data_IF_263307710259
#
_entry.id   IF_263307710259
#
_cell.length_a   1.000
_cell.length_b   1.000
_cell.length_c   1.000
_cell.angle_alpha   90.00
_cell.angle_beta   90.00
_cell.angle_gamma   90.00
#
_symmetry.space_group_name_H-M   'P 1'
#
loop_
_entity.id
_entity.type
_entity.pdbx_description
1 polymer ?
#
# COMPACT_ATOMS: atom_id res chain seq x y z
N UNK A 1 48.31 -19.42 7.81
CA UNK A 1 47.01 -20.26 8.19
C UNK A 1 46.10 -19.53 8.72
N UNK A 2 45.40 -19.25 8.74
CA UNK A 2 44.05 -18.43 8.95
C UNK A 2 42.87 -19.48 8.98
N UNK A 3 42.46 -19.33 10.48
CA UNK A 3 41.60 -21.05 10.94
C UNK A 3 40.33 -20.17 10.87
N UNK A 4 39.67 -20.77 9.93
CA UNK A 4 38.22 -20.46 9.60
C UNK A 4 37.74 -21.05 10.82
N UNK A 5 37.53 -20.40 12.00
CA UNK A 5 36.51 -20.51 13.14
C UNK A 5 35.29 -20.83 12.47
N UNK A 6 34.20 -22.10 12.02
CA UNK A 6 33.21 -22.25 11.53
C UNK A 6 32.22 -22.09 12.89
N UNK A 7 32.03 -21.03 13.87
CA UNK A 7 30.90 -20.89 15.13
C UNK A 7 29.89 -21.79 14.54
N UNK A 8 28.99 -22.48 15.41
CA UNK A 8 28.24 -23.33 15.25
C UNK A 8 26.95 -22.21 14.52
N UNK A 9 25.67 -22.51 14.08
CA UNK A 9 24.56 -21.95 14.14
C UNK A 9 23.71 -21.31 15.28
N UNK A 10 23.73 -20.08 15.80
CA UNK A 10 22.80 -20.20 16.93
C UNK A 10 21.52 -20.97 16.71
N UNK A 11 20.99 -21.66 18.27
CA UNK A 11 19.48 -22.08 18.16
C UNK A 11 18.81 -20.53 17.55
N UNK A 12 17.52 -21.03 17.14
CA UNK A 12 16.42 -20.12 17.57
C UNK A 12 15.82 -20.24 18.35
N UNK A 13 15.11 -18.96 19.49
CA UNK A 13 14.27 -19.21 20.86
C UNK A 13 13.29 -20.31 20.21
N UNK A 14 12.66 -21.10 21.54
CA UNK A 14 11.42 -21.76 21.69
C UNK A 14 10.67 -21.40 20.99
N UNK A 15 10.71 -19.75 20.93
CA UNK A 15 8.84 -18.75 19.90
C UNK A 15 9.67 -17.91 19.28
N UNK A 16 10.48 -18.22 18.23
CA UNK A 16 10.66 -17.19 17.65
C UNK A 16 9.87 -15.79 17.09
N UNK A 17 9.95 -14.59 16.91
CA UNK A 17 9.69 -13.80 16.17
C UNK A 17 10.19 -13.29 15.25
N UNK A 18 9.47 -12.80 14.27
CA UNK A 18 9.57 -12.81 12.85
C UNK A 18 10.40 -11.01 13.15
N UNK A 19 9.33 -9.99 13.98
CA UNK A 19 9.92 -8.41 14.49
C UNK A 19 11.23 -8.29 14.87
N UNK A 20 11.10 -9.16 15.70
CA UNK A 20 12.82 -9.17 16.76
C UNK A 20 13.48 -9.70 15.72
N UNK A 21 13.89 -10.42 14.85
CA UNK A 21 14.96 -11.15 13.83
C UNK A 21 15.02 -9.71 12.97
N UNK A 22 14.09 -8.87 12.46
CA UNK A 22 13.62 -7.40 11.99
C UNK A 22 14.09 -6.36 12.38
N UNK A 23 14.03 -7.03 13.84
CA UNK A 23 14.76 -5.57 14.39
C UNK A 23 16.47 -5.85 14.11
N UNK A 24 16.73 -6.72 14.77
CA UNK A 24 17.97 -7.11 14.64
C UNK A 24 18.95 -7.33 13.56
N UNK A 25 17.95 -7.24 12.43
CA UNK A 25 18.86 -6.82 11.17
C UNK A 25 18.91 -5.55 10.74
N UNK A 26 17.93 -4.42 11.44
CA UNK A 26 18.31 -3.06 11.39
C UNK A 26 19.07 -2.59 12.24
N UNK A 27 19.13 -3.02 13.53
CA UNK A 27 20.30 -3.00 14.51
C UNK A 27 21.74 -3.22 13.71
N UNK A 28 22.03 -4.32 13.25
CA UNK A 28 23.30 -4.61 12.57
C UNK A 28 23.44 -3.40 11.59
N UNK A 29 22.56 -2.72 10.64
CA UNK A 29 22.87 -1.93 9.63
C UNK A 29 23.31 -0.50 10.34
N UNK A 30 22.22 -0.05 11.30
CA UNK A 30 22.39 1.03 11.96
C UNK A 30 23.66 1.02 13.08
N UNK A 31 24.19 -0.20 13.34
CA UNK A 31 25.53 -0.02 14.02
C UNK A 31 26.75 -0.15 12.58
N UNK A 32 26.48 -0.45 11.71
CA UNK A 32 27.59 -0.03 10.52
C UNK A 32 28.12 -1.92 10.04
N UNK A 33 27.42 -2.56 10.81
CA UNK A 33 28.10 -4.28 10.90
C UNK A 33 27.39 -4.88 9.05
N UNK A 34 26.67 -4.28 8.93
CA UNK A 34 26.15 -4.49 7.17
C UNK A 34 25.88 -3.45 6.19
N UNK A 35 26.23 -3.66 4.86
CA UNK A 35 26.11 -2.59 4.05
C UNK A 35 25.12 -2.38 3.91
N UNK A 36 23.95 -2.91 3.83
CA UNK A 36 22.34 -2.70 3.25
C UNK A 36 21.50 -3.53 4.14
N UNK A 37 20.48 -3.41 4.46
CA UNK A 37 19.31 -4.26 4.79
C UNK A 37 19.29 -5.95 4.36
N UNK A 38 19.11 -5.58 3.31
CA UNK A 38 19.25 -6.94 2.61
C UNK A 38 20.59 -8.05 2.93
N UNK A 39 21.44 -7.79 2.75
CA UNK A 39 23.25 -7.78 3.74
C UNK A 39 22.26 -8.35 5.09
N UNK A 40 22.21 -7.68 5.90
CA UNK A 40 21.64 -7.40 7.06
C UNK A 40 21.03 -8.24 7.79
N UNK A 41 19.63 -8.84 6.71
CA UNK A 41 19.05 -9.47 6.52
C UNK A 41 19.43 -11.34 6.50
N UNK A 42 20.31 -11.19 5.45
CA UNK A 42 21.24 -12.53 4.90
C UNK A 42 21.89 -12.85 6.14
N UNK A 43 22.73 -11.76 6.91
CA UNK A 43 23.84 -12.07 7.97
C UNK A 43 22.86 -12.65 9.12
N UNK A 44 21.71 -12.13 9.44
CA UNK A 44 20.81 -13.04 10.25
C UNK A 44 20.18 -14.35 10.68
N UNK A 45 20.22 -14.50 8.96
CA UNK A 45 19.53 -15.74 7.94
C UNK A 45 20.72 -16.78 8.47
N UNK A 46 21.74 -16.46 8.14
CA UNK A 46 23.60 -17.34 8.27
C UNK A 46 23.36 -17.88 9.79
N UNK A 47 23.22 -16.48 10.56
CA UNK A 47 23.36 -16.73 12.23
C UNK A 47 23.04 -17.74 12.84
N UNK A 48 21.43 -17.74 12.20
CA UNK A 48 20.26 -18.86 12.99
C UNK A 48 20.30 -20.18 11.90
N UNK A 49 21.57 -20.26 10.98
CA UNK A 49 21.92 -21.54 9.87
C UNK A 49 21.04 -21.88 8.86
N UNK A 50 20.14 -20.64 8.22
CA UNK A 50 19.47 -20.77 7.25
C UNK A 50 20.58 -20.23 6.13
N UNK A 51 19.68 -20.70 5.08
CA UNK A 51 20.85 -20.25 3.63
C UNK A 51 20.39 -18.61 3.00
N UNK A 52 19.13 -18.46 3.31
CA UNK A 52 18.73 -17.02 2.77
C UNK A 52 17.65 -16.70 4.29
N UNK A 53 17.52 -15.09 4.25
CA UNK A 53 16.16 -14.81 4.98
C UNK A 53 14.63 -15.10 4.53
N UNK A 54 14.08 -15.65 3.01
CA UNK A 54 13.12 -15.89 2.90
C UNK A 54 12.95 -17.69 3.47
N UNK A 55 14.04 -18.26 3.81
CA UNK A 55 13.76 -19.78 3.87
C UNK A 55 13.96 -19.34 5.85
N UNK A 56 14.30 -18.45 6.33
CA UNK A 56 14.62 -18.44 7.69
C UNK A 56 13.05 -18.23 8.14
N UNK A 57 12.30 -16.88 6.91
CA UNK A 57 11.13 -16.43 7.43
C UNK A 57 10.42 -17.47 7.49
N UNK A 58 10.16 -18.20 6.42
CA UNK A 58 9.33 -19.66 6.31
C UNK A 58 9.50 -20.51 7.47
N UNK A 59 10.22 -20.40 7.76
CA UNK A 59 10.74 -21.82 9.13
C UNK A 59 10.21 -21.27 10.78
N UNK A 60 10.07 -20.03 10.66
CA UNK A 60 9.84 -19.00 11.77
C UNK A 60 7.91 -19.11 11.83
N UNK A 61 7.55 -18.80 10.76
CA UNK A 61 6.16 -18.62 10.36
C UNK A 61 5.83 -20.37 10.75
N UNK A 62 6.56 -21.31 9.72
CA UNK A 62 5.74 -22.77 10.34
C UNK A 62 5.86 -22.92 11.99
N UNK A 63 6.79 -22.81 12.87
CA UNK A 63 7.05 -22.52 13.97
C UNK A 63 5.80 -22.24 14.50
N UNK A 64 5.42 -20.82 14.47
CA UNK A 64 4.69 -19.54 14.81
C UNK A 64 3.07 -20.11 14.30
N UNK A 65 2.87 -21.23 13.87
CA UNK A 65 1.75 -21.43 13.56
C UNK A 65 1.61 -23.21 14.29
N UNK A 66 0.94 -23.43 15.58
CA UNK A 66 0.23 -24.60 16.24
C UNK A 66 -0.54 -24.89 14.98
N UNK A 67 -1.08 -26.57 15.15
CA UNK A 67 -1.64 -27.16 14.54
C UNK A 67 -3.00 -26.65 14.71
N UNK A 68 -3.58 -26.49 15.51
CA UNK A 68 -5.03 -26.15 16.13
C UNK A 68 -5.17 -24.77 15.25
N UNK A 69 -4.22 -23.81 14.97
CA UNK A 69 -4.23 -22.44 14.72
C UNK A 69 -4.79 -22.85 13.27
N UNK A 70 -3.82 -23.90 12.15
CA UNK A 70 -3.99 -23.96 10.90
C UNK A 70 -4.96 -24.91 10.73
N UNK A 71 -6.03 -25.33 11.34
CA UNK A 71 -6.83 -26.71 11.68
C UNK A 71 -8.37 -25.19 11.53
N UNK A 72 -8.00 -24.39 12.32
CA UNK A 72 -8.77 -23.08 12.97
C UNK A 72 -9.25 -22.17 11.95
N UNK A 73 -7.92 -21.84 11.11
CA UNK A 73 -8.07 -21.23 9.30
C UNK A 73 -8.70 -21.76 8.77
N UNK A 74 -8.26 -22.88 8.53
CA UNK A 74 -9.22 -24.25 6.89
C UNK A 74 -10.45 -24.27 7.67
N UNK A 75 -10.96 -24.07 8.79
CA UNK A 75 -12.46 -24.25 8.85
C UNK A 75 -12.73 -22.85 8.97
N UNK A 76 -12.39 -22.05 9.16
CA UNK A 76 -12.80 -20.57 8.92
C UNK A 76 -13.31 -20.23 7.52
N UNK A 77 -11.81 -20.55 6.76
CA UNK A 77 -11.49 -20.30 5.32
C UNK A 77 -13.19 -21.04 4.40
N UNK A 78 -13.19 -22.21 4.87
CA UNK A 78 -14.35 -23.14 4.08
C UNK A 78 -15.17 -22.95 4.77
N UNK A 79 -15.69 -22.12 5.61
CA UNK A 79 -16.90 -21.28 6.23
C UNK A 79 -18.06 -22.77 7.03
N UNK A 80 -16.73 -23.48 7.68
CA UNK A 80 -17.09 -25.17 8.49
C UNK A 80 -17.36 -24.71 9.61
N UNK A 81 -18.63 -23.77 10.42
CA UNK A 81 -19.45 -23.32 11.45
C UNK A 81 -19.31 -24.53 12.53
N UNK A 82 -18.81 -25.68 12.11
CA UNK A 82 -19.50 -26.96 13.15
C UNK A 82 -17.76 -27.19 13.97
N UNK A 83 -17.19 -27.08 12.75
CA UNK A 83 -15.71 -27.69 13.05
C UNK A 83 -14.82 -26.71 13.82
N UNK A 84 -15.20 -25.19 13.69
CA UNK A 84 -14.87 -23.67 14.33
C UNK A 84 -15.26 -24.45 15.77
N UNK A 85 -16.85 -24.42 15.97
CA UNK A 85 -17.18 -24.64 17.52
C UNK A 85 -16.34 -25.45 18.50
N UNK A 86 -16.31 -26.64 17.51
CA UNK A 86 -15.75 -27.96 18.16
C UNK A 86 -14.05 -27.39 18.31
N UNK A 87 -13.61 -27.33 17.76
CA UNK A 87 -11.90 -26.65 18.25
C UNK A 87 -11.92 -25.60 19.42
N UNK A 88 -12.79 -24.34 19.09
CA UNK A 88 -13.00 -23.91 20.47
C UNK A 88 -13.68 -24.33 22.06
N UNK A 89 -14.64 -25.52 21.21
CA UNK A 89 -14.67 -25.65 22.85
C UNK A 89 -13.40 -26.82 23.26
N UNK A 90 -13.17 -27.21 22.93
CA UNK A 90 -11.96 -27.98 23.11
C UNK A 90 -10.36 -27.29 23.21
N UNK A 91 -10.38 -26.50 22.57
CA UNK A 91 -9.22 -25.13 23.15
C UNK A 91 -10.16 -23.23 23.41
N UNK A 92 -10.54 -23.35 24.23
CA UNK A 92 -11.06 -21.53 24.80
C UNK A 92 -10.27 -20.52 24.62
N UNK A 93 -8.73 -21.25 24.44
CA UNK A 93 -7.85 -20.13 24.12
C UNK A 93 -7.40 -19.71 22.91
N UNK A 94 -8.15 -20.12 22.47
CA UNK A 94 -8.34 -20.47 20.58
C UNK A 94 -9.21 -19.06 20.18
N UNK A 95 -9.90 -18.35 21.07
CA UNK A 95 -10.62 -17.44 21.05
C UNK A 95 -9.68 -15.89 21.06
N UNK A 96 -8.50 -16.04 21.37
CA UNK A 96 -7.53 -14.75 21.31
C UNK A 96 -6.25 -15.13 20.88
N UNK A 97 -5.83 -16.30 20.16
CA UNK A 97 -5.07 -16.69 19.43
C UNK A 97 -4.52 -15.84 18.61
N UNK A 98 -3.46 -15.43 18.68
CA UNK A 98 -2.55 -14.95 17.95
C UNK A 98 -2.40 -15.69 16.10
N UNK A 99 -3.29 -15.75 14.96
CA UNK A 99 -3.57 -16.52 13.93
C UNK A 99 -2.90 -16.03 12.89
N UNK A 100 -2.19 -14.15 12.91
CA UNK A 100 -1.36 -13.66 11.75
C UNK A 100 -0.27 -12.87 12.68
N UNK A 101 -0.20 -11.61 11.69
CA UNK A 101 0.95 -10.29 12.02
C UNK A 101 0.35 -9.77 13.22
N UNK A 102 0.82 -8.63 13.76
CA UNK A 102 0.28 -8.14 14.28
C UNK A 102 -0.89 -8.21 15.81
N UNK A 103 -0.72 -9.52 16.11
CA UNK A 103 -1.42 -9.94 17.16
C UNK A 103 -3.33 -10.29 16.65
N UNK A 104 -3.87 -10.02 15.46
CA UNK A 104 -4.95 -10.64 15.25
C UNK A 104 -5.09 -12.24 15.64
N UNK A 105 -6.23 -11.66 15.61
CA UNK A 105 -6.93 -13.16 16.45
C UNK A 105 -8.07 -13.45 15.00
N UNK A 106 -8.64 -14.74 15.33
CA UNK A 106 -9.26 -15.85 14.82
C UNK A 106 -10.87 -14.71 14.41
N UNK A 107 -11.06 -13.42 15.08
CA UNK A 107 -12.54 -12.61 14.46
C UNK A 107 -11.42 -11.36 13.10
N UNK A 108 -10.88 -11.48 13.50
CA UNK A 108 -9.97 -10.54 12.25
C UNK A 108 -9.62 -11.50 10.75
N UNK A 109 -9.33 -13.07 11.15
CA UNK A 109 -9.29 -13.63 9.97
C UNK A 109 -10.94 -14.30 9.30
N UNK A 110 -12.01 -14.19 10.21
CA UNK A 110 -13.08 -14.29 9.65
C UNK A 110 -13.34 -12.58 8.94
N UNK A 111 -13.07 -11.85 9.67
CA UNK A 111 -13.41 -9.99 8.90
C UNK A 111 -12.56 -10.03 7.73
N UNK A 112 -11.50 -10.37 7.56
CA UNK A 112 -10.66 -10.80 6.24
C UNK A 112 -11.75 -10.88 4.72
N UNK A 113 -12.33 -11.89 5.55
CA UNK A 113 -13.22 -12.80 4.33
C UNK A 113 -12.29 -12.93 2.83
N UNK A 114 -11.24 -13.37 3.48
CA UNK A 114 -9.77 -13.91 2.58
C UNK A 114 -9.98 -15.11 1.47
N UNK A 115 -10.74 -16.06 1.99
CA UNK A 115 -11.16 -17.02 1.22
C UNK A 115 -12.61 -17.62 1.13
N UNK A 116 -13.28 -17.99 0.36
CA UNK A 116 -13.39 -17.05 -1.07
C UNK A 116 -12.70 -15.34 -0.73
N UNK A 117 -12.74 -14.72 -1.23
CA UNK A 117 -12.79 -12.84 -1.75
C UNK A 117 -14.48 -12.11 -1.86
N UNK A 118 -15.30 -12.70 -1.09
CA UNK A 118 -16.25 -12.50 -1.78
C UNK A 118 -17.23 -11.68 -0.09
N UNK A 119 -18.33 -10.92 -0.52
CA UNK A 119 -19.07 -10.38 0.85
C UNK A 119 -19.22 -11.32 1.77
N UNK A 120 -19.43 -10.89 2.90
CA UNK A 120 -19.33 -11.80 4.06
C UNK A 120 -21.29 -12.67 4.26
N UNK A 121 -20.92 -14.38 3.90
CA UNK A 121 -22.12 -14.53 3.96
C UNK A 121 -22.70 -14.62 5.47
N UNK A 122 -24.49 -14.69 5.30
CA UNK A 122 -24.84 -14.85 6.45
C UNK A 122 -24.95 -15.74 7.94
N UNK A 123 -23.88 -17.06 7.15
CA UNK A 123 -23.17 -18.26 7.93
C UNK A 123 -21.63 -17.37 8.37
N UNK A 124 -20.95 -16.90 7.24
CA UNK A 124 -19.80 -15.76 8.08
C UNK A 124 -20.14 -14.67 9.05
N UNK A 125 -21.47 -13.87 9.08
CA UNK A 125 -21.97 -13.52 10.33
C UNK A 125 -22.45 -14.31 11.37
N UNK A 126 -23.08 -14.96 11.28
CA UNK A 126 -23.55 -15.76 12.48
C UNK A 126 -21.75 -16.28 12.92
N UNK A 127 -21.39 -16.72 12.60
CA UNK A 127 -20.01 -17.31 13.14
C UNK A 127 -18.92 -16.40 13.70
N UNK A 128 -19.17 -15.17 13.16
CA UNK A 128 -18.40 -13.85 13.91
C UNK A 128 -18.99 -13.47 15.01
N UNK A 129 -20.40 -13.39 14.92
CA UNK A 129 -21.28 -13.47 16.20
C UNK A 129 -21.06 -14.11 17.14
N UNK A 130 -21.06 -15.45 17.06
CA UNK A 130 -20.74 -16.56 17.67
C UNK A 130 -19.47 -16.53 18.51
N UNK A 131 -18.75 -16.38 17.47
CA UNK A 131 -16.95 -15.81 18.18
C UNK A 131 -16.97 -15.27 19.50
N UNK A 132 -18.00 -13.51 18.90
CA UNK A 132 -17.76 -12.37 19.37
C UNK A 132 -18.59 -12.99 21.15
N UNK A 133 -19.88 -14.03 20.81
CA UNK A 133 -20.32 -14.11 22.12
C UNK A 133 -19.69 -15.01 23.26
N UNK A 134 -18.58 -15.77 22.39
CA UNK A 134 -17.62 -16.79 23.25
C UNK A 134 -16.33 -16.40 23.84
N UNK A 135 -16.13 -15.48 23.56
CA UNK A 135 -15.15 -14.61 24.31
C UNK A 135 -13.61 -14.15 22.96
N UNK A 136 -14.16 -14.13 21.71
CA UNK A 136 -13.27 -14.08 20.81
C UNK A 136 -13.85 -11.96 20.96
N UNK A 137 -12.44 -11.10 20.84
CA UNK A 137 -12.39 -9.85 21.74
C UNK A 137 -12.53 -9.07 19.77
N UNK A 138 -13.24 -7.82 19.77
CA UNK A 138 -13.34 -7.11 18.66
C UNK A 138 -12.43 -6.16 18.72
N UNK A 139 -11.36 -6.54 19.93
CA UNK A 139 -10.40 -5.26 20.31
C UNK A 139 -9.32 -5.77 19.54
N UNK A 140 -8.62 -7.16 19.67
CA UNK A 140 -7.84 -7.79 19.45
C UNK A 140 -6.82 -6.94 18.40
N UNK A 141 -5.66 -6.95 18.61
CA UNK A 141 -4.51 -6.54 17.77
C UNK A 141 -5.47 -4.49 17.53
N UNK A 142 -6.45 -3.79 18.37
CA UNK A 142 -6.70 -2.42 18.16
C UNK A 142 -7.79 -2.27 16.89
N UNK A 143 -8.48 -3.13 17.29
CA UNK A 143 -9.68 -3.15 16.34
C UNK A 143 -9.42 -3.68 14.84
N UNK A 144 -8.57 -4.60 15.22
CA UNK A 144 -8.01 -5.55 13.65
C UNK A 144 -9.19 -6.13 13.19
N UNK A 145 -10.31 -6.51 13.01
CA UNK A 145 -11.75 -7.25 12.92
C UNK A 145 -11.95 -6.09 12.07
N UNK A 146 -12.25 -4.70 12.83
CA UNK A 146 -12.99 -3.79 11.69
C UNK A 146 -12.08 -2.98 10.86
N UNK A 147 -10.67 -3.04 10.76
CA UNK A 147 -9.65 -2.91 9.86
C UNK A 147 -9.76 -3.55 8.78
N UNK A 148 -10.07 -5.08 8.91
CA UNK A 148 -9.67 -5.54 7.73
C UNK A 148 -11.25 -5.51 6.91
N UNK A 149 -12.49 -5.61 7.61
CA UNK A 149 -13.36 -5.57 6.72
C UNK A 149 -13.31 -4.42 6.27
N UNK A 150 -13.05 -3.30 6.62
CA UNK A 150 -13.37 -1.51 6.24
C UNK A 150 -12.12 -1.62 4.73
N UNK A 151 -11.41 -2.60 4.33
CA UNK A 151 -10.47 -2.62 3.42
C UNK A 151 -11.80 -2.94 2.00
N UNK A 152 -12.45 -3.17 2.08
CA UNK A 152 -13.30 -3.23 1.27
C UNK A 152 -15.12 -3.09 0.88
N UNK A 153 -15.41 -2.32 0.20
CA UNK A 153 -16.93 -1.77 0.20
C UNK A 153 -18.00 -3.16 0.31
N UNK A 154 -17.48 -4.30 0.07
CA UNK A 154 -18.79 -5.39 0.19
C UNK A 154 -18.26 -6.05 1.39
N UNK A 155 -18.03 -5.44 2.38
CA UNK A 155 -17.71 -6.01 3.99
C UNK A 155 -18.61 -5.43 5.11
N UNK A 156 -19.55 -4.06 4.47
CA UNK A 156 -19.98 -3.11 5.39
C UNK A 156 -21.31 -4.60 6.33
N UNK A 157 -21.86 -5.07 6.02
CA UNK A 157 -22.51 -5.86 6.88
C UNK A 157 -21.47 -6.52 8.17
N UNK A 158 -19.99 -6.72 8.12
CA UNK A 158 -19.34 -7.21 8.51
C UNK A 158 -19.24 -6.23 9.87
N UNK A 159 -18.81 -4.94 9.11
CA UNK A 159 -18.35 -3.82 9.99
C UNK A 159 -19.54 -3.15 10.93
N UNK A 160 -20.47 -3.38 10.57
CA UNK A 160 -22.18 -3.41 11.49
C UNK A 160 -22.11 -3.71 12.39
N UNK A 161 -21.59 -5.43 12.18
CA UNK A 161 -21.63 -6.25 13.30
C UNK A 161 -20.58 -5.80 14.01
N UNK A 162 -19.27 -5.92 13.86
CA UNK A 162 -18.09 -5.61 14.89
C UNK A 162 -18.75 -4.39 15.77
N UNK A 163 -18.93 -3.21 15.21
CA UNK A 163 -19.36 -1.95 15.58
C UNK A 163 -20.17 -1.96 16.37
N UNK A 164 -21.58 -2.53 16.34
CA UNK A 164 -22.44 -2.98 17.13
C UNK A 164 -22.16 -4.11 18.35
N UNK A 165 -20.78 -4.49 18.26
CA UNK A 165 -20.47 -5.29 19.78
C UNK A 165 -19.32 -4.72 19.93
N UNK A 166 -19.24 -3.13 19.81
CA UNK A 166 -18.42 -1.91 20.69
C UNK A 166 -17.04 -2.10 19.81
N UNK A 167 -16.69 -2.37 18.71
CA UNK A 167 -15.20 -1.97 18.07
C UNK A 167 -15.48 -0.61 17.45
N UNK A 168 -14.28 0.40 17.45
CA UNK A 168 -13.78 1.81 17.42
C UNK A 168 -14.15 1.91 16.68
N UNK A 169 -14.62 2.68 15.30
CA UNK A 169 -14.50 3.43 13.94
C UNK A 169 -13.38 4.25 14.18
N UNK A 170 -12.78 4.77 14.92
CA UNK A 170 -11.80 5.59 15.62
C UNK A 170 -10.41 5.08 16.37
N UNK A 171 -10.27 3.99 16.19
CA UNK A 171 -9.15 2.76 16.85
C UNK A 171 -8.12 2.89 15.89
N UNK A 172 -7.23 2.87 16.74
CA UNK A 172 -5.72 2.96 15.77
C UNK A 172 -5.26 0.67 15.82
N UNK A 173 -5.21 0.54 14.74
CA UNK A 173 -5.03 -0.67 14.11
C UNK A 173 -3.46 -0.52 14.64
N UNK A 174 -3.22 -1.66 15.90
CA UNK A 174 -1.87 -1.79 16.11
C UNK A 174 -1.08 -0.41 16.95
N UNK A 175 -2.02 0.38 17.26
CA UNK A 175 -1.67 1.78 17.83
C UNK A 175 -1.05 2.88 16.81
N UNK A 176 -0.98 2.15 15.59
CA UNK A 176 -0.20 2.93 14.85
C UNK A 176 -0.91 3.31 13.65
N UNK A 177 -1.87 2.25 13.11
CA UNK A 177 -3.05 2.72 11.87
C UNK A 177 -4.42 2.94 11.94
N UNK A 178 -4.39 4.08 11.96
CA UNK A 178 -6.00 4.37 12.18
C UNK A 178 -6.97 4.14 10.97
N UNK A 179 -8.28 3.25 11.54
CA UNK A 179 -9.39 2.52 11.00
C UNK A 179 -9.28 2.94 9.45
N UNK A 180 -9.60 4.85 9.72
CA UNK A 180 -10.27 5.69 8.05
C UNK A 180 -9.43 5.11 7.01
N UNK A 181 -8.02 4.75 7.45
CA UNK A 181 -6.70 4.46 6.33
C UNK A 181 -7.07 3.22 5.21
N UNK A 182 -7.80 2.01 6.24
CA UNK A 182 -7.23 1.28 5.62
C UNK A 182 -8.56 1.11 4.05
N UNK A 183 -10.00 1.63 3.85
CA UNK A 183 -10.79 2.05 2.88
C UNK A 183 -9.87 3.03 1.99
N UNK A 184 -8.69 4.12 2.53
CA UNK A 184 -8.34 4.91 1.93
C UNK A 184 -6.87 3.88 0.55
N UNK A 185 -6.50 2.77 1.77
CA UNK A 185 -5.51 2.24 0.86
C UNK A 185 -5.81 1.46 -0.13
N UNK A 186 -7.25 0.53 -0.31
CA UNK A 186 -7.72 0.03 -0.80
C UNK A 186 -8.64 1.13 -2.44
N UNK A 187 -8.72 2.15 -2.02
CA UNK A 187 -9.57 3.17 -2.49
C UNK A 187 -11.56 2.33 -2.62
N UNK A 188 -11.88 2.18 -1.21
CA UNK A 188 -12.97 1.15 -1.35
C UNK A 188 -14.22 2.79 -0.91
N UNK A 189 -14.79 3.21 -1.70
CA UNK A 189 -15.29 4.47 -1.24
C UNK A 189 -16.97 4.36 -0.46
N UNK A 190 -17.49 2.68 -1.01
CA UNK A 190 -18.55 2.78 0.06
C UNK A 190 -18.63 2.32 1.94
N UNK A 191 -16.82 1.52 1.79
CA UNK A 191 -16.43 1.58 3.10
C UNK A 191 -16.45 2.80 3.82
N UNK A 192 -15.11 3.67 2.93
CA UNK A 192 -15.09 4.87 3.13
C UNK A 192 -16.35 6.40 3.96
N UNK A 193 -17.46 5.82 2.86
CA UNK A 193 -18.33 6.34 3.66
C UNK A 193 -19.13 6.12 4.66
N UNK A 194 -19.32 4.59 4.60
CA UNK A 194 -19.89 4.17 5.64
C UNK A 194 -19.24 4.43 7.46
N UNK A 195 -17.96 4.33 7.31
CA UNK A 195 -16.85 4.56 8.98
C UNK A 195 -17.33 6.59 8.62
N UNK A 196 -17.06 7.43 7.75
CA UNK A 196 -17.83 8.47 8.16
C UNK A 196 -19.02 8.61 8.32
N UNK A 197 -20.24 8.54 7.98
CA UNK A 197 -21.30 8.59 8.56
C UNK A 197 -21.39 7.96 10.09
N UNK A 198 -20.27 7.27 10.63
CA UNK A 198 -20.47 6.44 12.11
C UNK A 198 -19.79 7.35 12.86
N UNK A 199 -18.99 8.30 12.52
CA UNK A 199 -18.16 9.06 13.23
C UNK A 199 -16.69 8.78 12.99
N UNK A 200 -16.32 8.51 11.99
CA UNK A 200 -14.36 8.73 11.70
C UNK A 200 -14.22 9.67 11.71
N UNK A 201 -13.17 10.09 12.57
CA UNK A 201 -12.52 11.21 11.99
C UNK A 201 -11.76 11.19 10.63
N UNK A 202 -11.92 12.05 9.85
CA UNK A 202 -11.69 12.90 8.34
C UNK A 202 -9.81 13.05 8.74
N UNK A 203 -9.59 13.46 10.11
CA UNK A 203 -8.09 14.46 10.42
C UNK A 203 -7.73 13.93 11.35
N UNK A 204 -7.48 12.33 11.61
CA UNK A 204 -6.84 11.68 12.49
C UNK A 204 -5.30 11.62 12.17
N UNK A 205 -4.50 13.31 11.70
CA UNK A 205 -2.87 13.48 11.44
C UNK A 205 -2.59 13.31 13.07
N UNK A 206 -1.69 12.29 13.22
CA UNK A 206 -1.01 12.64 14.37
C UNK A 206 0.34 13.09 14.61
N UNK A 207 1.29 14.07 14.51
CA UNK A 207 2.46 14.07 14.18
C UNK A 207 3.40 13.48 15.20
N UNK A 208 4.29 12.77 15.01
CA UNK A 208 5.54 12.22 15.35
C UNK A 208 4.84 10.41 15.44
N UNK A 209 4.01 9.85 14.85
CA UNK A 209 3.47 8.70 14.55
C UNK A 209 4.23 8.37 13.05
N UNK A 210 3.97 6.60 12.83
CA UNK A 210 4.50 6.00 11.99
C UNK A 210 3.71 6.90 10.53
N UNK A 211 2.35 7.10 11.01
CA UNK A 211 1.74 7.81 9.28
C UNK A 211 1.01 8.96 10.20
N UNK A 212 1.79 9.92 10.03
CA UNK A 212 1.43 11.90 10.39
C UNK A 212 0.64 11.96 9.55
N UNK A 213 0.31 11.61 8.31
CA UNK A 213 -0.65 11.86 6.95
C UNK A 213 -2.10 12.05 7.94
N UNK A 214 -2.99 12.89 7.06
CA UNK A 214 -4.44 13.09 7.50
C UNK A 214 -4.87 11.46 6.36
N UNK A 215 -6.15 11.24 6.56
CA UNK A 215 -6.89 10.67 5.44
C UNK A 215 -6.98 10.72 4.00
N UNK A 216 -6.90 12.08 3.80
CA UNK A 216 -6.74 12.44 2.79
C UNK A 216 -5.31 12.63 1.63
N UNK A 217 -4.31 13.09 2.71
CA UNK A 217 -3.04 12.78 2.08
C UNK A 217 -2.55 11.06 1.84
N UNK A 218 -3.10 9.66 3.16
CA UNK A 218 -3.12 8.78 2.78
C UNK A 218 -3.56 8.33 1.90
N UNK A 219 -5.19 8.81 1.24
CA UNK A 219 -5.68 8.52 0.17
C UNK A 219 -4.74 8.25 -1.04
N UNK A 220 -4.17 10.04 -1.45
CA UNK A 220 -3.54 10.68 -2.31
C UNK A 220 -2.26 9.39 -2.57
N UNK A 221 -1.37 9.67 -1.46
CA UNK A 221 -0.47 8.74 -1.61
C UNK A 221 -0.29 7.10 -1.36
N UNK A 222 -1.43 6.42 -1.39
CA UNK A 222 -1.38 5.40 -1.39
C UNK A 222 -1.23 4.65 -2.61
N UNK A 223 -0.49 3.39 -2.52
CA UNK A 223 -0.07 2.76 -3.83
C UNK A 223 -1.12 2.09 -5.05
N UNK A 224 -2.27 2.41 -4.49
CA UNK A 224 -3.54 1.84 -5.18
C UNK A 224 -4.18 2.86 -6.02
N UNK A 225 -4.57 2.21 -7.50
CA UNK A 225 -5.05 3.13 -8.28
C UNK A 225 -6.15 2.59 -8.76
N UNK A 226 -7.13 3.64 -8.60
CA UNK A 226 -8.59 2.91 -9.22
C UNK A 226 -9.52 4.17 -9.85
N UNK A 227 -9.96 4.10 -10.30
CA UNK A 227 -11.48 5.08 -10.99
C UNK A 227 -12.39 5.74 -10.09
N UNK A 228 -12.66 5.39 -8.74
CA UNK A 228 -13.12 5.45 -7.36
C UNK A 228 -12.08 6.22 -6.63
N UNK A 229 -11.14 6.98 -6.81
CA UNK A 229 -10.50 8.15 -6.31
C UNK A 229 -11.24 9.27 -5.93
N UNK A 230 -11.70 9.25 -7.04
CA UNK A 230 -12.29 11.17 -7.37
C UNK A 230 -13.68 10.96 -6.33
N UNK A 231 -14.38 9.99 -5.98
CA UNK A 231 -15.42 9.46 -4.97
C UNK A 231 -14.69 9.92 -3.88
N UNK A 232 -13.59 8.97 -3.47
CA UNK A 232 -13.01 8.89 -2.55
C UNK A 232 -12.58 9.96 -1.53
N UNK A 233 -11.84 10.67 -2.60
CA UNK A 233 -11.76 12.04 -2.10
C UNK A 233 -13.00 13.36 -1.84
N UNK A 234 -13.84 13.19 -2.44
CA UNK A 234 -14.87 13.96 -2.66
C UNK A 234 -15.93 13.90 -0.75
N UNK A 235 -15.95 12.29 -0.67
CA UNK A 235 -16.21 12.07 0.52
C UNK A 235 -15.21 12.48 1.85
N UNK A 236 -13.91 12.46 1.91
CA UNK A 236 -13.56 12.90 2.69
C UNK A 236 -13.49 14.17 3.15
N UNK A 237 -13.64 15.49 1.51
CA UNK A 237 -13.44 16.51 1.83
C UNK A 237 -14.99 17.25 2.34
N UNK A 238 -16.30 16.29 1.67
CA UNK A 238 -17.69 16.50 2.45
C UNK A 238 -17.83 16.11 3.48
N UNK A 239 -17.13 15.39 4.27
CA UNK A 239 -16.29 15.59 5.75
C UNK A 239 -15.83 16.26 6.62
N UNK A 240 -15.67 16.94 5.62
CA UNK A 240 -14.40 18.21 6.59
C UNK A 240 -13.35 17.55 6.95
N UNK A 241 -12.58 16.63 5.76
CA UNK A 241 -11.66 16.18 5.70
C UNK A 241 -10.25 16.79 4.87
N UNK A 242 -9.68 17.52 5.45
CA UNK A 242 -8.13 18.46 5.50
C UNK A 242 -6.54 17.45 4.75
N UNK A 243 -6.56 18.20 3.95
CA UNK A 243 -5.05 17.66 3.13
C UNK A 243 -3.49 18.99 3.68
N UNK A 244 -2.25 18.28 3.59
CA UNK A 244 -1.24 19.31 3.85
C UNK A 244 -1.03 19.84 2.50
N UNK A 245 -1.69 19.14 0.92
CA UNK A 245 -0.97 19.73 -0.13
C UNK A 245 -2.21 19.89 -0.59
N UNK A 246 -2.93 20.80 -0.50
CA UNK A 246 -4.47 21.45 -1.23
C UNK A 246 -3.78 21.97 -2.17
N UNK A 247 -3.49 21.72 -3.09
CA UNK A 247 -2.91 22.23 -4.52
C UNK A 247 -4.26 22.41 -5.60
N UNK A 248 -4.86 23.63 -5.99
CA UNK A 248 -6.11 23.60 -6.56
C UNK A 248 -6.10 22.94 -7.67
N UNK A 249 -5.04 22.85 -8.90
CA UNK A 249 -4.95 22.09 -9.96
C UNK A 249 -4.63 20.74 -9.71
N UNK A 250 -4.22 20.29 -8.87
CA UNK A 250 -4.10 19.29 -8.97
C UNK A 250 -4.79 18.57 -8.14
N UNK A 251 -5.70 18.75 -7.40
CA UNK A 251 -6.81 18.37 -6.96
C UNK A 251 -8.32 18.64 -8.01
N UNK A 252 -8.24 19.20 -9.05
CA UNK A 252 -9.14 19.01 -10.34
C UNK A 252 -8.35 18.04 -10.93
N UNK A 253 -7.34 18.05 -11.20
CA UNK A 253 -7.17 16.91 -11.94
C UNK A 253 -7.27 15.28 -10.90
N UNK A 254 -6.67 15.24 -9.93
CA UNK A 254 -7.80 14.10 -9.05
C UNK A 254 -8.82 14.04 -8.91
N UNK A 255 -9.86 14.75 -8.87
CA UNK A 255 -11.01 14.74 -8.91
C UNK A 255 -11.87 14.25 -10.45
N UNK A 256 -10.80 14.77 -11.02
CA UNK A 256 -11.93 14.87 -12.92
C UNK A 256 -12.34 15.77 -13.15
N UNK A 257 -11.95 16.36 -12.60
CA UNK A 257 -13.20 17.97 -12.42
C UNK A 257 -12.21 19.06 -13.77
N UNK A 258 -12.67 18.37 -15.27
CA UNK A 258 -11.83 19.37 -16.37
C UNK A 258 -12.15 20.68 -16.39
N UNK A 259 -13.32 20.87 -16.12
CA UNK A 259 -13.82 22.16 -16.05
C UNK A 259 -12.79 23.72 -14.92
N UNK A 260 -12.72 22.96 -13.58
CA UNK A 260 -11.98 23.74 -12.76
C UNK A 260 -10.95 23.99 -12.94
N UNK A 261 -10.44 22.39 -13.46
CA UNK A 261 -8.74 22.78 -14.44
C UNK A 261 -8.49 23.72 -15.46
N UNK A 262 -9.56 23.64 -16.56
CA UNK A 262 -9.32 24.41 -17.59
C UNK A 262 -9.62 25.92 -16.95
N UNK A 263 -10.58 26.25 -16.17
CA UNK A 263 -10.91 27.72 -15.41
C UNK A 263 -9.44 28.09 -14.66
N UNK A 264 -8.93 27.74 -13.90
CA UNK A 264 -7.39 27.38 -13.34
C UNK A 264 -6.25 27.90 -14.07
N UNK A 265 -6.42 27.51 -15.65
CA UNK A 265 -5.10 27.46 -16.79
C UNK A 265 -6.02 28.31 -17.23
N UNK A 266 -6.77 29.25 -16.85
CA UNK A 266 -7.49 30.63 -18.02
C UNK A 266 -6.90 31.53 -16.76
N UNK A 267 -7.02 31.25 -15.74
CA UNK A 267 -6.50 32.38 -14.48
C UNK A 267 -5.16 32.70 -14.80
N UNK A 268 -4.78 31.34 -14.61
CA UNK A 268 -3.20 31.32 -14.44
C UNK A 268 -2.28 30.08 -15.76
N UNK A 269 -2.00 30.83 -16.84
CA UNK A 269 -1.36 29.76 -17.62
C UNK A 269 -0.19 29.31 -17.62
N UNK A 270 0.85 30.07 -16.40
CA UNK A 270 1.79 29.18 -16.11
C UNK A 270 1.32 28.04 -15.33
N UNK A 271 1.21 27.76 -15.14
CA UNK A 271 0.32 26.46 -14.07
C UNK A 271 0.86 25.53 -15.17
N UNK A 272 0.46 25.25 -16.50
CA UNK A 272 0.86 24.15 -17.33
C UNK A 272 2.09 23.93 -17.19
N UNK A 273 3.28 24.67 -17.29
CA UNK A 273 4.42 24.22 -16.85
C UNK A 273 5.21 23.99 -15.83
N UNK A 274 4.47 24.92 -15.12
CA UNK A 274 5.37 25.09 -13.19
C UNK A 274 5.16 23.81 -12.84
N UNK A 275 6.85 23.73 -12.16
CA UNK A 275 7.14 22.48 -11.28
C UNK A 275 6.44 22.78 -9.66
N UNK A 276 6.52 21.81 -9.04
CA UNK A 276 5.62 22.02 -7.78
C UNK A 276 6.65 20.65 -6.90
N UNK A 277 7.48 21.67 -6.36
CA UNK A 277 8.24 20.90 -5.34
C UNK A 277 7.59 20.70 -3.65
N UNK A 278 6.33 20.80 -3.58
CA UNK A 278 5.27 20.36 -2.56
C UNK A 278 4.58 18.98 -2.96
N UNK A 279 5.04 18.19 -4.14
CA UNK A 279 4.20 17.33 -4.35
C UNK A 279 4.68 15.98 -3.94
N UNK A 280 5.27 15.88 -2.66
CA UNK A 280 6.15 15.08 -2.14
C UNK A 280 4.55 14.41 -1.51
N UNK A 281 3.72 13.48 -2.80
CA UNK A 281 2.69 12.53 -1.82
C UNK A 281 3.42 10.96 -1.26
N UNK A 282 4.41 10.63 -1.07
CA UNK A 282 4.94 9.59 -0.67
C UNK A 282 5.22 8.51 -2.00
N UNK A 283 6.42 7.40 -1.80
CA UNK A 283 6.27 6.54 -2.55
C UNK A 283 5.38 5.39 -2.25
N UNK A 284 5.14 4.96 -3.50
CA UNK A 284 3.67 3.89 -3.53
C UNK A 284 4.74 2.88 -3.01
N UNK A 285 3.84 1.51 -2.51
CA UNK A 285 4.75 0.71 -1.95
C UNK A 285 5.51 -0.11 -2.29
N UNK A 286 6.00 -0.17 -3.58
CA UNK A 286 6.63 -1.04 -4.28
C UNK A 286 7.62 -0.37 -5.22
N UNK A 287 7.13 0.86 -5.77
CA UNK A 287 7.70 1.97 -6.48
C UNK A 287 8.46 3.53 -5.47
N UNK A 288 9.39 3.77 -6.01
CA UNK A 288 9.54 4.72 -4.71
C UNK A 288 9.32 6.18 -5.83
N UNK A 289 8.89 6.28 -6.84
CA UNK A 289 8.81 7.85 -7.99
C UNK A 289 7.90 8.43 -7.64
N UNK A 290 8.70 9.50 -7.10
CA UNK A 290 8.35 10.80 -6.66
C UNK A 290 7.61 11.53 -7.44
N UNK A 291 6.11 12.18 -7.48
CA UNK A 291 5.76 13.34 -8.19
C UNK A 291 6.59 14.57 -7.60
N UNK A 292 7.59 14.94 -6.81
CA UNK A 292 8.08 15.96 -6.56
C UNK A 292 8.88 16.85 -7.13
N UNK A 293 8.99 18.15 -7.63
CA UNK A 293 9.24 18.83 -8.45
C UNK A 293 8.91 18.42 -10.11
N UNK A 294 7.71 17.60 -10.53
CA UNK A 294 6.90 17.19 -11.21
C UNK A 294 6.32 18.45 -11.74
N UNK A 295 5.13 18.77 -12.75
CA UNK A 295 4.43 19.39 -13.47
C UNK A 295 2.84 18.89 -13.30
N UNK A 296 2.15 19.30 -13.41
CA UNK A 296 0.53 18.96 -13.56
C UNK A 296 0.31 17.68 -14.36
N UNK A 297 0.86 17.71 -15.63
CA UNK A 297 1.13 16.42 -16.76
C UNK A 297 1.78 15.36 -15.85
N UNK A 298 2.73 15.34 -15.13
CA UNK A 298 3.44 14.32 -14.37
C UNK A 298 1.74 13.71 -13.09
N UNK A 299 1.08 14.84 -12.71
CA UNK A 299 0.01 14.31 -11.59
C UNK A 299 -0.84 13.59 -12.87
N UNK A 300 -1.57 14.04 -13.59
CA UNK A 300 -2.21 13.38 -14.81
C UNK A 300 -1.98 11.88 -15.07
N UNK A 301 -0.34 12.09 -15.52
CA UNK A 301 0.22 10.65 -16.02
C UNK A 301 -0.21 9.51 -14.64
N UNK A 302 0.60 9.98 -13.57
CA UNK A 302 0.46 9.13 -12.22
C UNK A 302 -0.65 8.52 -11.90
N UNK A 303 -1.64 9.31 -12.15
CA UNK A 303 -3.45 9.42 -11.84
C UNK A 303 -3.93 8.33 -13.02
N UNK A 304 -3.69 8.70 -14.04
CA UNK A 304 -4.51 7.65 -15.71
C UNK A 304 -5.26 8.73 -15.95
N UNK A 305 -5.43 10.22 -15.55
CA UNK A 305 -6.28 11.14 -15.90
C UNK A 305 -5.88 11.94 -17.79
N UNK A 306 -6.62 10.62 -18.56
CA UNK A 306 -5.91 11.28 -19.86
C UNK A 306 -6.86 12.62 -20.16
N UNK A 307 -7.92 12.58 -19.68
CA UNK A 307 -8.71 13.97 -20.02
C UNK A 307 -7.96 15.31 -19.64
N UNK A 308 -7.20 15.39 -19.09
CA UNK A 308 -6.80 16.46 -17.90
C UNK A 308 -5.04 16.22 -18.62
N UNK A 309 -4.96 15.42 -19.06
CA UNK A 309 -3.56 14.83 -20.08
C UNK A 309 -3.87 16.13 -21.11
N UNK A 310 -4.78 16.03 -21.87
CA UNK A 310 -5.17 16.27 -23.24
C UNK A 310 -5.19 17.69 -23.19
N UNK A 311 -6.10 18.23 -22.46
CA UNK A 311 -6.01 19.56 -21.93
C UNK A 311 -4.83 20.25 -21.74
N UNK A 312 -3.89 19.62 -21.03
CA UNK A 312 -2.74 20.56 -20.37
C UNK A 312 -1.90 20.34 -21.84
N UNK A 313 -1.64 19.44 -23.12
CA UNK A 313 -0.86 19.24 -23.98
C UNK A 313 -1.51 20.47 -24.84
N UNK A 314 -2.64 20.58 -24.66
CA UNK A 314 -3.53 21.61 -25.92
C UNK A 314 -3.32 23.30 -25.28
N UNK A 315 -3.07 23.15 -24.31
CA UNK A 315 -2.59 24.20 -23.31
C UNK A 315 -0.93 24.16 -23.79
N UNK A 316 -0.09 23.28 -24.27
CA UNK A 316 1.24 23.68 -24.46
C UNK A 316 2.21 23.10 -23.10
N UNK A 317 1.16 22.01 -22.90
CA UNK A 317 2.41 21.11 -22.04
C UNK A 317 3.90 20.44 -22.98
N UNK A 318 4.74 20.36 -21.85
CA UNK A 318 5.42 19.42 -22.88
C UNK A 318 5.31 18.22 -22.37
N UNK A 319 5.31 17.03 -23.20
CA UNK A 319 4.92 15.70 -22.72
C UNK A 319 6.47 15.15 -22.14
N UNK A 320 7.20 15.69 -22.55
CA UNK A 320 8.51 15.22 -22.56
C UNK A 320 9.50 15.96 -20.79
N UNK A 321 8.41 16.93 -20.55
CA UNK A 321 8.74 17.81 -18.99
C UNK A 321 9.58 16.97 -18.43
N UNK A 322 10.98 17.15 -17.76
CA UNK A 322 11.61 16.59 -16.78
C UNK A 322 11.21 17.21 -15.29
N UNK A 323 11.16 16.11 -14.24
CA UNK A 323 10.96 16.34 -13.06
C UNK A 323 11.78 17.03 -12.64
N UNK A 324 12.21 18.37 -11.96
CA UNK A 324 13.17 19.11 -11.16
C UNK A 324 14.32 17.87 -10.07
N UNK A 325 14.89 18.39 -9.62
CA UNK A 325 15.80 17.69 -9.03
C UNK A 325 15.46 18.01 -7.45
N UNK A 326 15.35 17.33 -6.68
CA UNK A 326 14.81 17.57 -5.52
C UNK A 326 15.29 16.53 -4.27
N UNK A 327 16.18 15.49 -4.24
CA UNK A 327 17.00 14.82 -3.45
C UNK A 327 18.32 14.24 -4.44
N UNK A 328 19.71 14.32 -3.59
CA UNK A 328 20.84 13.39 -3.59
C UNK A 328 21.16 13.03 -5.47
N UNK A 329 20.28 14.12 -6.25
CA UNK A 329 20.37 13.75 -7.87
C UNK A 329 19.48 12.60 -8.35
N UNK A 330 18.65 12.55 -7.36
CA UNK A 330 17.33 12.14 -8.30
C UNK A 330 16.51 12.25 -8.80
N UNK A 331 16.18 12.38 -10.25
CA UNK A 331 15.13 12.84 -10.36
C UNK A 331 14.79 13.03 -12.45
N UNK A 332 14.71 13.83 -13.25
CA UNK A 332 14.63 13.89 -14.46
C UNK A 332 13.82 12.66 -15.12
N UNK A 333 12.57 12.26 -14.20
CA UNK A 333 11.36 11.21 -15.42
C UNK A 333 10.24 12.33 -16.11
N UNK A 334 10.27 12.26 -16.44
CA UNK A 334 9.10 12.69 -17.97
C UNK A 334 8.08 11.59 -17.01
N UNK A 335 6.72 12.49 -17.30
CA UNK A 335 5.22 11.66 -17.51
C UNK A 335 5.18 10.08 -17.74
N UNK A 336 5.74 10.06 -18.67
CA UNK A 336 5.40 8.55 -19.22
C UNK A 336 6.06 7.65 -17.98
N UNK A 337 7.13 7.69 -17.53
CA UNK A 337 7.72 7.10 -16.18
C UNK A 337 6.31 6.85 -15.70
N UNK A 338 5.52 7.38 -14.78
CA UNK A 338 4.75 7.65 -14.02
C UNK A 338 3.04 6.38 -14.50
N UNK A 339 3.04 6.53 -16.01
CA UNK A 339 1.76 6.05 -16.54
C UNK A 339 2.99 4.39 -16.79
N UNK A 340 3.67 4.23 -16.92
CA UNK A 340 4.67 3.26 -17.47
C UNK A 340 4.64 2.18 -16.09
N UNK A 341 4.95 2.46 -15.39
CA UNK A 341 4.81 1.74 -13.22
C UNK A 341 3.82 1.27 -12.90
N UNK A 342 2.59 1.98 -13.33
CA UNK A 342 0.96 1.36 -12.88
C UNK A 342 0.63 -0.38 -12.49
N UNK A 343 0.21 -0.04 -11.77
CA UNK A 343 0.15 -2.09 -11.28
C UNK A 343 -1.20 -2.19 -12.49
N UNK A 344 -0.90 -3.62 -13.20
CA UNK A 344 -1.85 -4.55 -13.28
C UNK A 344 -2.53 -3.55 -14.79
N UNK A 345 -1.56 -2.84 -15.45
CA UNK A 345 -1.78 -2.59 -16.85
C UNK A 345 -2.55 -0.95 -16.63
N UNK A 346 -2.91 -0.08 -15.48
CA UNK A 346 -3.74 0.48 -14.91
C UNK A 346 -3.50 1.82 -15.72
N UNK A 347 -1.94 1.47 -15.87
CA UNK A 347 -1.43 2.67 -16.96
C UNK A 347 -1.66 3.05 -18.28
N UNK A 348 -1.60 1.89 -19.25
CA UNK A 348 -1.83 1.25 -20.48
C UNK A 348 -2.16 2.33 -21.31
N UNK A 349 -3.83 2.89 -20.84
CA UNK A 349 -3.82 3.72 -21.88
C UNK A 349 -3.61 5.01 -22.05
N UNK A 350 -3.18 5.96 -20.65
CA UNK A 350 -2.34 7.17 -20.40
C UNK A 350 -0.68 6.48 -21.50
N UNK A 351 -0.11 5.34 -21.19
CA UNK A 351 1.32 5.27 -21.82
C UNK A 351 0.69 5.66 -23.29
N UNK A 352 0.09 5.02 -23.96
CA UNK A 352 -0.38 5.24 -25.43
C UNK A 352 -0.86 6.16 -25.85
N UNK A 353 -1.41 7.64 -24.69
CA UNK A 353 -2.03 8.91 -25.19
C UNK A 353 -0.49 9.50 -24.93
N UNK A 354 0.28 9.72 -23.90
CA UNK A 354 1.66 9.98 -23.83
C UNK A 354 2.73 9.71 -25.18
N UNK A 355 2.66 8.36 -25.85
CA UNK A 355 3.50 8.16 -26.96
C UNK A 355 3.28 8.78 -27.89
N UNK A 356 1.68 8.74 -28.39
CA UNK A 356 1.07 8.89 -29.59
C UNK A 356 1.39 11.08 -29.23
N UNK A 357 1.67 11.74 -28.38
CA UNK A 357 1.54 12.95 -28.27
C UNK A 357 3.26 13.26 -28.13
N UNK A 358 3.81 12.63 -28.58
CA UNK A 358 5.35 12.46 -28.75
C UNK A 358 6.07 12.16 -27.59
N UNK A 359 5.94 11.51 -26.75
CA UNK A 359 6.54 11.04 -25.78
C UNK A 359 8.44 10.50 -26.10
N UNK A 360 9.27 10.93 -25.38
CA UNK A 360 10.75 10.61 -26.46
C UNK A 360 10.79 9.25 -24.37
N UNK A 361 10.79 8.01 -25.00
CA UNK A 361 10.92 6.87 -24.73
C UNK A 361 12.20 6.72 -24.48
N UNK A 362 13.43 7.55 -25.29
CA UNK A 362 15.11 7.37 -25.25
C UNK A 362 15.37 8.16 -23.54
N UNK A 363 14.66 9.00 -22.98
CA UNK A 363 14.48 9.86 -21.66
C UNK A 363 14.74 9.23 -20.79
N UNK A 364 16.48 9.30 -19.94
CA UNK A 364 16.87 8.55 -19.22
C UNK A 364 16.55 9.63 -17.46
N UNK A 365 16.41 8.44 -16.28
CA UNK A 365 15.84 9.56 -15.42
C UNK A 365 16.96 8.42 -14.57
N UNK A 366 17.40 9.77 -13.15
CA UNK A 366 18.43 8.91 -12.42
C UNK A 366 16.83 8.54 -11.15
N UNK A 367 16.92 7.07 -10.77
CA UNK A 367 15.39 7.04 -9.89
C UNK A 367 15.92 6.21 -9.05
N UNK A 368 15.20 5.71 -7.42
CA UNK A 368 15.49 5.11 -6.80
C UNK A 368 15.01 3.80 -7.59
N UNK A 369 15.49 2.66 -6.79
CA UNK A 369 15.61 0.98 -7.21
C UNK A 369 14.24 0.37 -6.85
N UNK A 370 14.02 -0.84 -6.57
CA UNK A 370 13.38 -1.54 -6.14
C UNK A 370 13.14 -1.13 -4.87
N UNK A 371 11.58 -1.59 -3.83
CA UNK A 371 11.70 -1.01 -2.65
C UNK A 371 12.48 -2.14 -1.69
N UNK A 372 12.38 -3.37 -2.30
CA UNK A 372 13.45 -4.47 -1.93
C UNK A 372 14.85 -4.05 -1.20
N UNK A 373 15.19 -3.42 -2.21
CA UNK A 373 16.64 -2.45 -2.74
C UNK A 373 16.40 -1.02 -2.50
N UNK A 374 16.39 -0.32 -1.34
CA UNK A 374 16.12 1.23 -1.06
C UNK A 374 17.27 2.13 -1.04
N UNK A 375 18.40 1.57 -1.26
CA UNK A 375 19.53 2.45 -1.19
C UNK A 375 19.94 2.45 -3.10
N UNK A 376 19.70 1.15 -3.91
CA UNK A 376 20.02 1.35 -5.63
C UNK A 376 19.28 2.74 -6.12
N UNK A 377 20.12 3.01 -6.79
CA UNK A 377 19.92 3.70 -7.43
C UNK A 377 19.84 3.37 -8.76
N UNK A 378 19.35 3.49 -9.89
CA UNK A 378 19.29 3.02 -11.38
C UNK A 378 18.59 4.31 -12.48
N UNK A 379 19.87 4.23 -13.18
CA UNK A 379 20.12 5.27 -14.43
C UNK A 379 18.57 4.54 -15.83
N UNK A 380 17.77 4.98 -15.90
CA UNK A 380 17.11 3.82 -16.77
C UNK A 380 15.74 4.58 -17.93
N UNK A 381 15.61 4.02 -18.72
CA UNK A 381 14.38 4.69 -19.36
C UNK A 381 13.19 4.03 -19.03
N UNK A 382 12.23 4.70 -19.14
CA UNK A 382 10.29 4.53 -18.84
C UNK A 382 10.31 2.64 -18.97
N UNK A 383 10.78 2.14 -20.16
CA UNK A 383 11.06 0.77 -20.32
C UNK A 383 11.76 -0.01 -19.29
N UNK A 384 13.28 0.48 -19.27
CA UNK A 384 14.16 0.39 -18.23
C UNK A 384 13.76 0.21 -16.73
N UNK A 385 12.67 1.20 -16.44
CA UNK A 385 12.24 1.58 -15.15
C UNK A 385 10.90 0.52 -14.86
N UNK A 386 10.12 0.27 -15.91
CA UNK A 386 9.00 -0.83 -15.79
C UNK A 386 9.58 -1.94 -15.35
N UNK A 387 10.46 -2.91 -16.11
CA UNK A 387 11.04 -4.16 -15.69
C UNK A 387 11.83 -4.16 -14.35
N UNK A 388 11.71 -3.34 -13.24
CA UNK A 388 12.73 -3.49 -12.27
C UNK A 388 11.67 -4.10 -11.07
N UNK A 389 10.50 -4.18 -11.58
CA UNK A 389 9.50 -4.64 -10.69
C UNK A 389 8.70 -5.75 -11.03
N UNK A 390 8.81 -7.05 -10.25
CA UNK A 390 8.41 -8.47 -11.02
C UNK A 390 7.23 -8.57 -11.26
N UNK A 391 7.04 -9.62 -12.22
CA UNK A 391 5.49 -9.77 -13.08
C UNK A 391 5.23 -8.35 -14.05
N UNK A 392 5.81 -7.21 -14.25
CA UNK A 392 5.47 -6.38 -15.01
C UNK A 392 5.97 -6.92 -16.50
N UNK A 393 6.15 -8.12 -17.24
CA UNK A 393 5.58 -8.41 -18.38
C UNK A 393 3.89 -8.80 -18.24
N UNK A 394 3.54 -7.26 -18.72
CA UNK A 394 2.31 -6.58 -19.09
C UNK A 394 2.04 -5.74 -20.44
N UNK A 395 0.82 -5.79 -20.65
CA UNK A 395 0.93 -5.20 -22.36
C UNK A 395 1.22 -4.03 -22.13
N UNK A 396 1.55 -2.90 -21.32
CA UNK A 396 2.59 -1.52 -20.92
C UNK A 396 3.53 -1.44 -21.61
N UNK A 397 4.29 -2.69 -20.74
CA UNK A 397 6.31 -3.47 -21.23
C UNK A 397 6.15 -3.75 -22.64
N UNK A 398 4.86 -4.79 -23.12
CA UNK A 398 4.90 -4.86 -24.32
C UNK A 398 4.83 -4.00 -25.88
N UNK A 399 3.99 -3.27 -24.98
CA UNK A 399 3.51 -1.92 -25.96
C UNK A 399 4.51 -1.01 -26.35
N UNK A 400 5.79 -0.60 -24.78
CA UNK A 400 6.83 0.05 -25.11
C UNK A 400 8.20 -0.56 -25.68
N UNK A 401 8.23 -2.25 -25.98
CA UNK A 401 8.95 -2.40 -26.98
C UNK A 401 8.79 -2.68 -28.22
N UNK A 402 7.49 -2.29 -28.48
CA UNK A 402 7.11 -2.70 -29.89
C UNK A 402 6.96 -1.35 -30.28
N UNK A 403 7.52 -0.13 -29.33
CA UNK A 403 7.47 1.43 -30.00
C UNK A 403 8.95 1.55 -29.88
N UNK A 404 9.89 0.71 -29.66
CA UNK A 404 11.17 0.99 -29.80
C UNK A 404 11.76 1.30 -28.73
N UNK A 405 11.44 1.51 -27.34
CA UNK A 405 11.38 1.83 -26.02
C UNK A 405 13.08 1.21 -25.69
N UNK A 406 14.06 1.86 -25.67
CA UNK A 406 15.43 1.59 -24.82
C UNK A 406 15.32 0.30 -23.24
N UNK A 407 16.33 -0.37 -23.06
CA UNK A 407 16.05 -0.77 -21.52
C UNK A 407 17.07 0.09 -20.76
#
# INVERSE_FOLDING_TARGET
>A
MSGNSSASPRQLPNRPNLRHLKDQAKDLLRDGEAVSLSDAQRQIARTYGFPSWPKLKAHVDSLSQSEEISQLKQAIDGNDFERVKQLMASNPALHRAPMGYNNNGPLTWIAECRVPWEPPSAKRLAMAQWLIDHGSDVHQGGDGPLMRAALRSDRIPMMELLVRNGADVNAEWNGEFPIIFAPCESVAPGALKWLLEHGADPNCARPGRKYPDTALDYLIGTYSRSNELAECIDLLLEAGGAGRRNIPAVMEILRGRIDGLRQLLDEDPALVSRRFSELDFGGTAYRRLSLEGGTLLHVAAEFGNIEAAQLLLERGADVNARAGVVQADLSGQSPIFHAATQFQDFGLGMVRFLVHGGADLSIRARLPGHYDRPEEVVECSPLGYALLFPGQENKTVAFLRDHGAPQ
#
